data_IF_930992095762
#
_entry.id   IF_930992095762
#
_cell.length_a   1.000
_cell.length_b   1.000
_cell.length_c   1.000
_cell.angle_alpha   90.00
_cell.angle_beta   90.00
_cell.angle_gamma   90.00
#
_symmetry.space_group_name_H-M   'P 1'
#
loop_
_entity.id
_entity.type
_entity.pdbx_description
1 polymer ?
#
# COMPACT_ATOMS: atom_id res chain seq x y z
N UNK A 1 31.12 20.14 4.88
CA UNK A 1 29.79 19.61 4.27
C UNK A 1 28.19 19.31 4.62
N UNK A 2 27.74 20.64 4.53
CA UNK A 2 26.41 19.89 5.32
C UNK A 2 25.26 19.22 3.72
N UNK A 3 25.02 17.70 3.99
CA UNK A 3 24.20 17.53 3.15
C UNK A 3 22.70 17.90 3.24
N UNK A 4 22.35 18.41 1.86
CA UNK A 4 20.90 18.96 1.43
C UNK A 4 19.94 17.89 2.50
N UNK A 5 20.05 17.59 3.43
CA UNK A 5 19.14 16.36 4.25
C UNK A 5 17.45 17.12 4.04
N UNK A 6 16.47 16.22 2.77
CA UNK A 6 15.44 16.18 2.74
C UNK A 6 14.69 16.02 4.17
N UNK A 7 14.08 17.25 4.26
CA UNK A 7 12.91 17.11 5.59
C UNK A 7 11.98 16.01 5.68
N UNK A 8 11.80 15.59 6.91
CA UNK A 8 10.92 14.02 6.61
C UNK A 8 9.87 14.96 6.16
N UNK A 9 8.57 13.30 5.87
CA UNK A 9 7.60 13.94 4.74
C UNK A 9 6.51 12.46 4.91
N UNK A 10 5.40 12.77 5.56
CA UNK A 10 4.62 11.64 5.54
C UNK A 10 3.31 11.77 3.88
N UNK A 11 3.27 10.62 3.13
CA UNK A 11 2.44 11.01 2.06
C UNK A 11 1.34 9.98 1.92
N UNK A 12 -0.27 10.37 2.46
CA UNK A 12 -1.10 8.88 2.05
C UNK A 12 -1.40 9.61 0.52
N UNK A 13 -1.40 8.08 -0.05
CA UNK A 13 -1.92 8.13 -1.38
C UNK A 13 -3.25 7.87 -1.85
N UNK A 14 -3.98 8.09 -2.37
CA UNK A 14 -5.21 7.73 -2.99
C UNK A 14 -5.55 5.75 -2.20
N UNK A 15 -6.69 5.19 -1.69
CA UNK A 15 -6.72 3.87 -1.12
C UNK A 15 -6.01 3.43 -0.48
N UNK A 16 -5.64 4.67 0.43
CA UNK A 16 -5.27 4.59 1.91
C UNK A 16 -3.49 3.54 2.29
N UNK A 17 -2.81 4.13 1.18
CA UNK A 17 -1.49 3.45 1.17
C UNK A 17 -0.45 5.01 1.75
N UNK A 18 0.28 4.63 3.11
CA UNK A 18 0.76 5.31 3.17
C UNK A 18 2.21 5.38 2.67
N UNK A 19 3.17 6.29 2.79
CA UNK A 19 4.83 6.07 2.26
C UNK A 19 5.05 7.53 2.96
N UNK A 20 6.48 6.90 3.22
CA UNK A 20 7.48 7.66 4.39
C UNK A 20 8.62 7.78 3.59
N UNK A 21 9.59 8.88 3.26
CA UNK A 21 10.78 9.55 2.80
C UNK A 21 11.89 8.57 3.91
N UNK A 22 12.90 8.56 3.25
CA UNK A 22 13.98 8.07 4.16
C UNK A 22 14.41 8.60 5.62
N UNK A 23 13.94 9.88 5.43
CA UNK A 23 14.39 10.82 6.89
C UNK A 23 13.24 10.49 7.52
N UNK A 24 12.09 10.16 7.82
CA UNK A 24 10.93 9.98 7.92
C UNK A 24 10.91 8.35 8.80
N UNK A 25 10.90 7.52 7.72
CA UNK A 25 11.75 5.93 8.28
C UNK A 25 13.03 5.92 9.16
N UNK A 26 13.95 7.09 9.31
CA UNK A 26 15.23 7.28 9.92
C UNK A 26 14.46 7.41 11.77
N UNK A 27 13.60 7.69 10.90
CA UNK A 27 12.96 9.19 12.47
C UNK A 27 12.15 7.98 13.38
N UNK A 28 11.80 6.69 12.94
CA UNK A 28 11.19 5.57 14.00
C UNK A 28 12.30 4.34 13.84
N UNK A 29 13.27 4.52 13.44
CA UNK A 29 14.57 4.12 13.95
C UNK A 29 14.78 2.76 12.72
N UNK A 30 14.27 2.98 11.63
CA UNK A 30 14.04 2.18 10.26
C UNK A 30 13.65 0.72 10.44
N UNK A 31 12.33 1.08 11.26
CA UNK A 31 11.50 -0.30 12.02
C UNK A 31 10.75 -1.40 10.47
N UNK A 32 10.78 -2.30 10.87
CA UNK A 32 10.13 -3.01 9.68
C UNK A 32 8.68 -3.12 9.96
N UNK A 33 8.60 -2.81 10.84
CA UNK A 33 7.10 -2.87 11.63
C UNK A 33 6.25 -2.15 12.23
N UNK A 34 5.43 -1.27 11.98
CA UNK A 34 4.85 -0.31 12.48
C UNK A 34 3.36 -0.29 13.07
N UNK A 35 3.53 0.11 14.21
CA UNK A 35 1.65 0.03 14.42
C UNK A 35 1.06 1.45 13.95
N UNK A 36 -0.14 1.74 13.77
CA UNK A 36 -0.76 2.98 13.20
C UNK A 36 -1.70 3.14 14.32
N UNK A 37 -1.28 4.29 15.02
CA UNK A 37 -2.39 5.11 16.04
C UNK A 37 -3.54 6.24 15.03
N UNK A 38 -4.83 6.32 15.70
CA UNK A 38 -5.17 7.31 15.70
C UNK A 38 -6.25 8.01 16.81
N UNK A 39 -5.73 9.50 16.79
CA UNK A 39 -6.07 10.29 17.53
C UNK A 39 -7.76 10.52 17.56
N UNK A 40 -8.72 10.41 17.35
CA UNK A 40 -9.72 11.09 17.09
C UNK A 40 -10.12 12.30 17.27
N UNK A 41 -9.73 12.86 18.64
CA UNK A 41 -9.47 14.14 19.21
C UNK A 41 -9.59 15.43 19.04
N UNK A 42 -8.05 14.91 18.07
CA UNK A 42 -6.87 15.94 17.93
C UNK A 42 -7.57 15.85 16.27
N UNK A 43 -7.65 14.56 15.72
CA UNK A 43 -7.86 14.18 14.23
C UNK A 43 -6.01 13.84 13.70
N UNK A 44 -5.18 13.16 14.96
CA UNK A 44 -3.83 13.01 14.53
C UNK A 44 -3.58 11.62 14.17
N UNK A 45 -3.24 11.17 13.04
CA UNK A 45 -2.13 10.16 12.89
C UNK A 45 -0.82 9.97 13.63
N UNK A 46 -0.76 8.79 14.16
CA UNK A 46 0.58 8.15 14.71
C UNK A 46 1.27 7.01 14.17
N UNK A 47 2.70 6.96 14.20
CA UNK A 47 3.07 5.81 13.37
C UNK A 47 4.08 5.52 14.50
N UNK A 48 4.39 4.08 14.70
CA UNK A 48 5.12 3.98 16.10
C UNK A 48 5.96 2.82 15.80
N UNK A 49 7.21 2.62 15.95
CA UNK A 49 8.04 1.46 15.64
C UNK A 49 6.86 0.30 16.74
N UNK A 50 6.70 -0.96 16.06
CA UNK A 50 6.50 -2.16 16.74
C UNK A 50 7.52 -3.61 16.71
N UNK A 51 6.98 -4.32 17.52
CA UNK A 51 7.38 -5.58 17.35
C UNK A 51 6.12 -6.58 16.45
N UNK A 52 6.90 -7.51 15.55
CA UNK A 52 6.77 -8.31 14.92
C UNK A 52 5.56 -9.35 15.57
N UNK A 53 5.54 -9.50 16.87
CA UNK A 53 4.64 -10.56 17.53
C UNK A 53 3.11 -9.53 17.78
N UNK A 54 2.98 -7.93 17.40
CA UNK A 54 2.14 -7.03 17.74
C UNK A 54 0.45 -7.47 16.89
N UNK A 55 -0.53 -8.07 17.16
CA UNK A 55 -1.83 -8.33 16.10
C UNK A 55 -2.27 -6.52 15.26
N UNK A 56 -1.49 -5.80 15.95
CA UNK A 56 -1.63 -4.20 14.59
C UNK A 56 -0.33 -3.85 14.24
N UNK A 57 0.61 -4.55 13.96
CA UNK A 57 1.57 -4.52 13.24
C UNK A 57 1.45 -4.29 11.83
N UNK A 58 2.11 -3.30 11.05
CA UNK A 58 1.66 -3.59 9.91
C UNK A 58 3.28 -3.26 8.93
N UNK A 59 3.51 -4.65 8.22
CA UNK A 59 4.71 -4.17 7.76
C UNK A 59 5.37 -3.11 6.71
N UNK A 60 6.20 -2.51 7.11
CA UNK A 60 6.72 -1.36 6.08
C UNK A 60 8.00 -2.01 4.90
N UNK A 61 7.18 -1.63 3.69
CA UNK A 61 7.68 -2.24 2.65
C UNK A 61 8.80 -1.40 2.10
N UNK A 62 9.92 -1.49 1.53
CA UNK A 62 10.35 -0.99 0.57
C UNK A 62 9.96 -0.21 -0.78
N UNK A 63 9.85 0.98 -1.03
CA UNK A 63 9.36 0.72 -2.21
C UNK A 63 9.98 0.77 -3.67
N UNK A 64 11.34 0.79 -3.43
CA UNK A 64 12.22 0.38 -4.69
C UNK A 64 13.30 -0.50 -4.16
N UNK A 65 14.07 -1.24 -5.47
CA UNK A 65 14.86 -2.23 -4.98
C UNK A 65 16.17 -1.09 -5.53
N UNK A 66 16.11 -0.53 -6.62
CA UNK A 66 17.61 0.49 -6.75
C UNK A 66 17.93 1.80 -6.36
N UNK A 67 17.52 2.17 -5.37
CA UNK A 67 17.29 3.79 -5.14
C UNK A 67 17.48 3.83 -3.56
N UNK A 68 17.13 5.22 -3.42
CA UNK A 68 16.92 5.32 -1.55
C UNK A 68 15.80 5.51 -0.99
N UNK A 69 15.41 4.56 -0.35
CA UNK A 69 14.36 3.66 -0.36
C UNK A 69 12.87 4.51 0.20
N UNK A 70 11.74 4.85 0.16
CA UNK A 70 10.30 5.04 -0.06
C UNK A 70 10.08 3.81 1.09
N UNK A 71 9.59 4.50 2.33
CA UNK A 71 8.96 3.40 3.43
C UNK A 71 7.54 3.52 2.95
N UNK A 72 6.60 2.17 2.75
CA UNK A 72 5.36 2.14 2.47
C UNK A 72 4.88 1.33 3.17
N UNK A 73 3.60 1.71 3.72
CA UNK A 73 2.61 0.99 4.61
C UNK A 73 1.30 0.93 3.66
N UNK A 74 0.37 -0.35 3.99
CA UNK A 74 -0.55 -0.76 3.61
C UNK A 74 -1.67 -0.30 4.47
N UNK A 75 -2.13 1.29 4.45
CA UNK A 75 -3.28 1.23 6.04
C UNK A 75 -4.71 1.32 5.07
N UNK A 76 -4.38 0.52 4.33
CA UNK A 76 -6.10 0.84 3.76
C UNK A 76 -6.93 0.74 4.62
N UNK A 77 -6.97 -0.56 5.35
CA UNK A 77 -8.13 -0.51 6.27
C UNK A 77 -7.99 0.38 7.48
N UNK A 78 -7.04 1.04 8.36
CA UNK A 78 -7.01 1.60 8.98
C UNK A 78 -7.63 3.44 8.52
N UNK A 79 -7.52 3.56 6.98
CA UNK A 79 -7.71 4.67 6.39
C UNK A 79 -9.12 4.74 6.44
N UNK A 80 -10.02 3.71 5.99
CA UNK A 80 -11.35 3.11 5.55
C UNK A 80 -11.92 2.93 7.21
N UNK A 81 -11.41 3.02 8.43
CA UNK A 81 -11.72 2.60 9.94
C UNK A 81 -12.04 3.97 10.62
N UNK A 82 -11.01 4.50 10.28
CA UNK A 82 -11.48 5.75 11.29
C UNK A 82 -11.73 7.11 9.76
N UNK A 83 -12.38 6.66 8.67
CA UNK A 83 -12.62 7.79 7.77
C UNK A 83 -11.78 8.67 7.37
N UNK A 84 -10.88 8.64 7.26
CA UNK A 84 -9.56 9.54 6.51
C UNK A 84 -9.74 9.90 4.94
N UNK A 85 -9.63 11.09 4.56
CA UNK A 85 -10.02 11.24 3.35
C UNK A 85 -8.60 10.91 2.36
N UNK A 86 -9.01 9.71 1.68
CA UNK A 86 -7.92 9.26 0.87
C UNK A 86 -8.48 9.15 -0.76
N UNK A 87 -9.29 10.54 -1.02
CA UNK A 87 -9.54 10.62 -2.61
C UNK A 87 -8.87 11.81 -3.13
N UNK A 88 -7.52 12.18 -2.56
CA UNK A 88 -6.43 12.63 -3.53
C UNK A 88 -5.47 12.36 -2.74
N UNK A 89 -3.82 12.21 -3.37
CA UNK A 89 -2.89 11.96 -2.85
C UNK A 89 -2.56 13.46 -1.95
N UNK A 90 -1.85 13.73 -0.64
CA UNK A 90 -1.74 14.64 0.31
C UNK A 90 -0.29 14.56 0.35
N UNK A 91 0.09 15.25 1.04
CA UNK A 91 1.71 14.80 1.59
C UNK A 91 1.74 16.46 2.98
N UNK A 92 2.17 15.48 4.12
CA UNK A 92 2.48 16.63 5.39
C UNK A 92 3.71 16.22 5.63
N UNK A 93 3.89 17.12 6.68
CA UNK A 93 5.20 17.48 7.41
C UNK A 93 5.19 16.93 8.86
N UNK A 94 5.47 15.40 8.99
CA UNK A 94 5.62 14.83 10.56
C UNK A 94 5.83 15.77 11.58
N UNK A 95 6.00 15.84 12.75
CA UNK A 95 6.26 15.82 14.16
C UNK A 95 6.70 14.47 15.04
N UNK A 96 7.34 14.74 15.70
CA UNK A 96 7.76 13.66 16.63
C UNK A 96 6.83 13.58 18.23
N UNK A 97 6.28 13.16 18.58
CA UNK A 97 5.82 13.40 19.94
C UNK A 97 5.51 12.00 20.50
N UNK A 98 6.56 11.70 21.80
CA UNK A 98 6.86 10.76 22.44
C UNK A 98 7.33 9.72 21.87
N UNK A 99 8.21 9.82 20.71
CA UNK A 99 8.88 8.59 20.31
C UNK A 99 8.07 8.27 18.89
N UNK A 100 6.80 9.04 18.39
CA UNK A 100 6.06 8.51 17.12
C UNK A 100 6.06 9.62 16.09
N UNK A 101 5.98 8.88 15.27
CA UNK A 101 5.81 10.04 14.40
C UNK A 101 4.31 10.33 13.75
N UNK A 102 3.82 11.72 14.16
CA UNK A 102 2.54 12.66 14.41
C UNK A 102 2.64 12.90 12.88
N UNK A 103 1.30 13.17 12.07
CA UNK A 103 1.04 13.79 11.18
C UNK A 103 -0.41 14.47 11.64
N UNK A 104 -0.64 15.93 11.39
CA UNK A 104 -1.81 16.14 11.71
C UNK A 104 -2.31 16.00 10.57
N UNK A 105 -3.92 15.95 10.57
CA UNK A 105 -5.01 15.82 9.60
C UNK A 105 -5.49 16.54 9.24
N UNK A 106 -6.08 17.76 10.81
CA UNK A 106 -6.64 18.92 10.59
C UNK A 106 -5.51 20.03 9.69
N UNK A 107 -4.26 19.99 9.52
CA UNK A 107 -4.08 20.63 8.91
C UNK A 107 -3.83 20.85 7.06
N UNK A 108 -4.16 21.46 6.16
CA UNK A 108 -4.56 20.73 4.52
C UNK A 108 -3.38 20.46 4.35
N UNK A 109 -2.80 19.19 4.43
CA UNK A 109 -1.60 18.32 3.42
C UNK A 109 -1.60 19.28 1.97
N UNK A 110 -0.28 19.18 1.31
CA UNK A 110 0.00 19.35 -0.05
C UNK A 110 -0.51 18.56 -0.39
N UNK A 111 -1.52 19.06 -1.40
CA UNK A 111 -2.21 17.92 -2.58
C UNK A 111 -1.17 17.40 -3.79
N UNK A 112 -0.11 16.00 -4.01
CA UNK A 112 0.37 15.80 -4.80
C UNK A 112 -0.08 14.96 -5.98
N UNK A 113 -0.20 15.92 -7.35
CA UNK A 113 -0.91 16.19 -8.76
C UNK A 113 -0.29 14.76 -8.94
N UNK A 114 0.16 13.85 -9.58
CA UNK A 114 0.25 12.78 -10.62
C UNK A 114 0.70 12.87 -11.24
N UNK A 115 1.55 13.34 -12.45
CA UNK A 115 1.54 13.47 -13.71
C UNK A 115 1.43 12.64 -14.68
N UNK A 116 0.55 11.82 -14.07
CA UNK A 116 0.26 10.43 -14.81
C UNK A 116 -1.47 10.63 -15.30
N UNK A 117 -1.24 11.21 -16.75
CA UNK A 117 -2.83 10.97 -17.29
C UNK A 117 -2.56 10.27 -17.97
N UNK A 118 -2.67 8.84 -17.92
CA UNK A 118 -3.22 7.58 -18.70
C UNK A 118 -4.19 7.07 -18.32
N UNK A 119 -5.48 7.23 -19.18
CA UNK A 119 -6.71 6.78 -19.02
C UNK A 119 -6.55 5.40 -18.71
N UNK A 120 -6.76 4.57 -17.88
CA UNK A 120 -7.57 3.37 -17.65
C UNK A 120 -8.91 3.48 -17.78
N UNK A 121 -9.43 3.55 -19.24
CA UNK A 121 -11.00 3.45 -19.59
C UNK A 121 -11.60 3.01 -18.99
N UNK A 122 -13.14 3.17 -18.68
CA UNK A 122 -13.76 2.17 -17.89
C UNK A 122 -14.37 0.90 -19.28
N UNK A 123 -14.02 -0.19 -19.10
CA UNK A 123 -14.80 -0.92 -19.70
C UNK A 123 -15.62 -1.67 -18.36
N UNK A 124 -16.29 -0.90 -18.21
CA UNK A 124 -17.42 -2.33 -17.21
C UNK A 124 -18.73 -2.12 -18.49
N UNK A 125 -19.18 -3.72 -18.28
CA UNK A 125 -20.01 -4.22 -19.80
C UNK A 125 -20.27 -5.48 -18.73
N UNK A 126 -20.86 -5.80 -18.20
CA UNK A 126 -21.88 -6.99 -17.61
C UNK A 126 -22.58 -7.51 -18.64
N UNK A 127 -23.09 -8.64 -18.39
CA UNK A 127 -24.14 -9.95 -19.17
C UNK A 127 -23.11 -11.31 -19.31
N UNK A 128 -22.97 -12.29 -18.36
CA UNK A 128 -24.62 -13.17 -18.14
C UNK A 128 -24.43 -14.16 -19.53
N UNK A 129 -24.89 -15.64 -19.13
CA UNK A 129 -24.92 -16.56 -19.89
C UNK A 129 -23.28 -17.34 -20.60
N UNK A 130 -23.85 -18.87 -21.02
CA UNK A 130 -24.64 -19.32 -20.97
C UNK A 130 -24.26 -20.93 -20.07
N UNK A 131 -25.07 -21.81 -19.28
CA UNK A 131 -24.33 -22.79 -19.28
C UNK A 131 -24.91 -23.83 -19.45
N UNK A 132 -24.17 -24.51 -20.72
CA UNK A 132 -23.98 -26.25 -21.32
C UNK A 132 -23.89 -26.93 -21.11
N UNK A 133 -23.41 -27.82 -20.26
CA UNK A 133 -23.02 -29.08 -20.18
C UNK A 133 -23.78 -30.02 -21.18
N UNK A 134 -22.81 -30.78 -21.70
CA UNK A 134 -23.05 -32.02 -22.53
C UNK A 134 -22.40 -33.08 -23.16
N UNK A 135 -22.10 -33.89 -22.33
CA UNK A 135 -21.82 -35.08 -22.18
C UNK A 135 -22.15 -35.95 -23.61
N UNK A 136 -21.29 -36.60 -24.30
CA UNK A 136 -21.17 -37.79 -25.01
C UNK A 136 -19.99 -38.64 -25.46
N UNK A 137 -19.66 -39.69 -24.95
CA UNK A 137 -18.96 -40.56 -25.32
C UNK A 137 -18.41 -41.44 -26.60
N UNK A 138 -17.59 -41.13 -26.89
CA UNK A 138 -17.05 -42.20 -28.10
C UNK A 138 -15.55 -41.96 -28.48
N UNK A 139 -15.08 -43.02 -28.84
CA UNK A 139 -14.73 -44.28 -28.67
C UNK A 139 -13.23 -44.60 -28.71
N UNK A 140 -12.72 -46.17 -28.99
CA UNK A 140 -11.21 -46.77 -29.07
C UNK A 140 -11.59 -47.89 -30.12
N UNK A 141 -10.28 -48.88 -30.05
CA UNK A 141 -9.29 -48.63 -30.87
C UNK A 141 -8.70 -48.47 -31.93
N UNK A 142 -7.78 -49.12 -32.71
CA UNK A 142 -6.28 -49.84 -32.77
C UNK A 142 -5.48 -49.58 -32.84
N UNK A 143 -4.37 -50.28 -32.71
CA UNK A 143 -3.85 -51.33 -33.06
C UNK A 143 -2.78 -51.44 -34.24
N UNK A 144 -1.86 -51.81 -34.27
CA UNK A 144 -0.93 -52.84 -33.53
C UNK A 144 0.95 -52.88 -33.91
N UNK A 145 1.28 -53.25 -32.90
CA UNK A 145 2.51 -54.19 -32.78
C UNK A 145 3.68 -54.35 -33.78
N UNK A 146 4.70 -54.39 -33.72
CA UNK A 146 5.85 -55.14 -33.31
C UNK A 146 7.32 -54.71 -33.33
N UNK A 147 8.30 -55.71 -32.70
CA UNK A 147 9.48 -55.70 -33.11
C UNK A 147 9.82 -56.10 -34.38
N UNK A 148 11.23 -55.79 -35.02
CA UNK A 148 12.34 -56.51 -35.60
C UNK A 148 12.76 -55.21 -36.57
N UNK A 149 14.50 -55.64 -36.32
CA UNK A 149 15.25 -56.75 -36.02
C UNK A 149 16.44 -55.97 -35.94
#
# INVERSE_FOLDING_TARGET
>A
MTPLAKAPSVTIQKRGVISLNKTAHDLIGNAETVELLYDRDRQVMALRAADDSSPHAYAVRSGSKHGPGQAIVSATAFTAHYGIDTTATRRWRPFIEDGMLCVDLTTEGTIITGNRTKATALLDSDETDDFSDKDASVDSPVGARSETA
#
